data_IF_662088313398
#
_entry.id   IF_662088313398
#
_cell.length_a   1.000
_cell.length_b   1.000
_cell.length_c   1.000
_cell.angle_alpha   90.00
_cell.angle_beta   90.00
_cell.angle_gamma   90.00
#
_symmetry.space_group_name_H-M   'P 1'
#
loop_
_entity.id
_entity.type
_entity.pdbx_description
1 polymer ?
#
# COMPACT_ATOMS: atom_id res chain seq x y z
N UNK A 1 25.09 -9.16 -13.54
CA UNK A 1 24.22 -8.43 -13.07
C UNK A 1 22.93 -9.25 -11.65
N UNK A 2 23.52 -8.46 -11.15
CA UNK A 2 22.65 -9.19 -9.59
C UNK A 2 21.56 -8.59 -9.50
N UNK A 3 20.47 -8.52 -9.26
CA UNK A 3 19.38 -8.17 -9.18
C UNK A 3 18.88 -8.12 -7.82
N UNK A 4 19.00 -7.41 -7.08
CA UNK A 4 18.54 -7.33 -5.76
C UNK A 4 16.90 -7.59 -5.49
N UNK A 5 17.07 -8.66 -5.07
CA UNK A 5 15.39 -9.25 -5.14
C UNK A 5 15.02 -8.39 -3.64
N UNK A 6 13.99 -7.40 -3.81
CA UNK A 6 13.14 -7.06 -2.70
C UNK A 6 12.85 -7.99 -1.76
N UNK A 7 13.27 -8.15 -0.46
CA UNK A 7 12.52 -8.79 0.74
C UNK A 7 11.37 -8.98 0.73
N UNK A 8 10.73 -10.02 0.99
CA UNK A 8 9.33 -10.75 1.60
C UNK A 8 9.21 -9.63 2.55
N UNK A 9 9.82 -8.91 3.64
CA UNK A 9 10.03 -7.94 4.51
C UNK A 9 9.47 -6.53 4.03
N UNK A 10 9.45 -6.26 2.75
CA UNK A 10 8.86 -5.40 1.99
C UNK A 10 7.74 -5.19 1.79
N UNK A 11 6.75 -5.78 1.37
CA UNK A 11 5.58 -6.63 1.63
C UNK A 11 5.03 -6.85 2.62
N UNK A 12 5.33 -6.99 3.96
CA UNK A 12 4.95 -7.48 5.29
C UNK A 12 4.46 -5.92 6.02
N UNK A 13 2.99 -5.68 5.42
CA UNK A 13 2.27 -4.71 6.13
C UNK A 13 1.59 -5.24 8.02
N UNK A 14 2.36 -4.37 8.60
CA UNK A 14 2.10 -4.51 10.26
C UNK A 14 0.37 -3.70 10.65
N UNK A 15 -0.52 -4.32 9.93
CA UNK A 15 -1.85 -4.35 10.45
C UNK A 15 -2.82 -4.08 11.81
N UNK A 16 -1.24 -4.22 12.75
CA UNK A 16 -1.45 -4.23 13.98
C UNK A 16 -2.71 -3.37 14.68
N UNK A 17 -3.29 -2.52 14.11
CA UNK A 17 -4.44 -1.35 14.67
C UNK A 17 -5.76 -2.15 14.06
N UNK A 18 -6.15 -3.07 13.46
CA UNK A 18 -7.35 -2.83 12.54
C UNK A 18 -8.04 -4.22 12.91
N UNK A 19 -7.43 -5.41 13.76
CA UNK A 19 -8.26 -6.29 14.28
C UNK A 19 -8.23 -6.38 15.57
N UNK A 20 -9.91 -6.41 15.91
CA UNK A 20 -10.14 -6.14 17.00
C UNK A 20 -10.85 -7.31 17.55
N UNK A 21 -10.45 -8.32 16.86
CA UNK A 21 -9.96 -9.91 17.74
C UNK A 21 -9.19 -10.21 17.93
N UNK A 22 -8.91 -11.25 19.24
CA UNK A 22 -8.02 -11.43 19.29
C UNK A 22 -7.25 -12.61 19.01
N UNK A 23 -8.31 -13.70 18.85
CA UNK A 23 -8.17 -14.88 17.82
C UNK A 23 -7.28 -14.47 16.65
N UNK A 24 -7.64 -13.60 16.17
CA UNK A 24 -7.04 -13.09 14.32
C UNK A 24 -5.62 -12.89 15.06
N UNK A 25 -5.40 -12.08 16.41
CA UNK A 25 -4.13 -11.39 16.36
C UNK A 25 -3.15 -12.68 16.78
N UNK A 26 -3.68 -13.92 17.71
CA UNK A 26 -2.68 -15.02 17.94
C UNK A 26 -1.98 -15.93 16.90
N UNK A 27 -3.53 -15.56 15.96
CA UNK A 27 -3.07 -16.30 14.69
C UNK A 27 -2.20 -15.23 13.51
N UNK A 28 -2.01 -14.40 13.56
CA UNK A 28 -2.16 -13.47 12.76
C UNK A 28 -0.72 -12.52 13.49
N UNK A 29 -0.27 -12.94 14.59
CA UNK A 29 1.25 -12.13 15.03
C UNK A 29 2.31 -12.60 14.48
N UNK A 30 2.79 -13.59 13.02
CA UNK A 30 3.60 -13.54 11.98
C UNK A 30 2.47 -13.25 10.44
N UNK A 31 1.56 -12.78 10.73
CA UNK A 31 1.13 -12.88 9.08
C UNK A 31 0.97 -11.83 9.24
N UNK A 32 1.94 -11.35 8.50
CA UNK A 32 1.47 -9.80 7.35
C UNK A 32 0.36 -10.31 6.37
N UNK A 33 -0.02 -9.78 6.74
CA UNK A 33 -1.26 -9.85 5.36
C UNK A 33 -0.60 -8.73 4.71
N UNK A 34 -0.05 -9.24 3.44
CA UNK A 34 0.02 -8.87 2.26
C UNK A 34 -1.14 -8.40 2.25
N UNK A 35 -1.67 -7.01 2.06
CA UNK A 35 -2.94 -6.22 1.46
C UNK A 35 -2.95 -6.32 -0.19
N UNK A 36 -3.06 -7.42 -0.71
CA UNK A 36 -3.27 -7.63 -1.58
C UNK A 36 -4.67 -7.04 -2.35
N UNK A 37 -4.35 -6.97 -4.03
CA UNK A 37 -5.49 -6.04 -4.83
C UNK A 37 -4.41 -4.92 -4.88
N UNK A 38 -5.25 -3.59 -4.68
CA UNK A 38 -4.60 -2.27 -5.01
C UNK A 38 -4.11 -1.52 -3.76
N UNK A 39 -3.91 -2.57 -2.76
CA UNK A 39 -3.27 -2.18 -1.94
C UNK A 39 -2.31 -2.12 -1.54
N UNK A 40 -1.43 -3.25 -2.20
CA UNK A 40 -0.23 -3.07 -2.88
C UNK A 40 0.30 -2.27 -3.61
N UNK A 41 -0.37 -1.53 -4.76
CA UNK A 41 -0.22 -0.56 -5.47
C UNK A 41 0.07 0.84 -5.34
N UNK A 42 -0.67 1.14 -3.98
CA UNK A 42 -0.74 2.71 -3.74
C UNK A 42 0.41 3.10 -2.52
N UNK A 43 0.75 4.42 -3.44
CA UNK A 43 2.29 4.63 -2.62
C UNK A 43 1.84 5.04 -1.22
N UNK A 44 2.83 5.74 -0.62
CA UNK A 44 2.76 6.16 0.95
C UNK A 44 3.70 7.42 0.73
N UNK A 45 3.28 8.42 1.18
CA UNK A 45 3.22 9.83 1.39
C UNK A 45 3.33 10.34 2.98
N UNK A 46 3.81 9.64 4.09
CA UNK A 46 3.78 10.35 5.66
C UNK A 46 3.33 11.61 5.38
N UNK A 47 1.97 11.59 6.09
CA UNK A 47 1.60 13.35 6.36
C UNK A 47 0.71 13.27 4.83
N UNK A 48 0.87 12.78 3.86
CA UNK A 48 -0.26 12.84 3.01
C UNK A 48 -1.03 11.60 2.82
N UNK A 49 -0.94 10.76 3.77
CA UNK A 49 -2.30 10.07 3.89
C UNK A 49 -3.61 10.46 3.72
N UNK A 50 -4.23 9.84 2.56
CA UNK A 50 -5.67 10.23 1.76
C UNK A 50 -7.04 8.75 2.15
N UNK A 51 -5.76 7.66 1.95
CA UNK A 51 -7.09 6.63 2.05
C UNK A 51 -6.94 5.73 3.49
N UNK A 52 -7.92 4.84 4.10
CA UNK A 52 -7.65 4.09 5.21
C UNK A 52 -8.23 2.76 4.64
N UNK A 53 -7.54 1.85 4.60
CA UNK A 53 -8.39 0.16 5.08
C UNK A 53 -9.50 0.15 6.00
N UNK A 54 -10.41 -0.58 5.11
CA UNK A 54 -11.79 -0.75 5.79
C UNK A 54 -11.44 -2.58 6.03
N UNK A 55 -12.54 -2.54 6.95
CA UNK A 55 -12.36 -3.85 7.49
C UNK A 55 -12.61 -5.20 6.30
N UNK A 56 -12.14 -5.74 6.81
CA UNK A 56 -12.19 -7.80 5.85
C UNK A 56 -13.64 -7.93 6.64
N UNK A 57 -14.71 -8.13 5.83
CA UNK A 57 -15.73 -8.64 6.15
C UNK A 57 -15.31 -10.22 5.96
N UNK A 58 -16.05 -10.84 7.28
CA UNK A 58 -16.65 -12.22 6.82
C UNK A 58 -17.81 -12.78 6.80
N UNK A 59 -17.70 -13.14 5.55
CA UNK A 59 -18.51 -13.30 4.20
C UNK A 59 -18.33 -14.90 3.86
N UNK A 60 -18.62 -15.74 4.44
CA UNK A 60 -18.59 -17.16 3.95
C UNK A 60 -19.53 -17.65 2.72
N UNK A 61 -18.51 -18.21 1.44
CA UNK A 61 -19.34 -18.88 0.34
C UNK A 61 -19.99 -19.97 0.43
N UNK A 62 -19.72 -20.99 1.46
CA UNK A 62 -19.50 -22.23 1.34
C UNK A 62 -19.53 -22.46 3.03
N UNK A 63 -20.18 -24.01 3.12
CA UNK A 63 -20.65 -24.77 4.40
C UNK A 63 -18.97 -25.51 4.49
N UNK A 64 -18.70 -25.40 5.61
CA UNK A 64 -17.19 -26.08 5.75
C UNK A 64 -17.40 -27.50 5.72
N UNK A 65 -18.39 -27.62 6.16
CA UNK A 65 -18.44 -29.20 6.49
C UNK A 65 -19.53 -30.14 5.19
N UNK A 66 -19.89 -28.74 4.33
CA UNK A 66 -20.29 -29.78 3.09
C UNK A 66 -20.05 -29.66 1.58
N UNK A 67 -19.11 -28.19 1.75
CA UNK A 67 -19.02 -27.36 0.28
C UNK A 67 -16.99 -28.21 0.41
N UNK A 68 -16.79 -28.95 -0.25
CA UNK A 68 -15.20 -29.08 -0.45
C UNK A 68 -14.60 -28.12 -1.25
N UNK A 69 -15.39 -27.01 -2.00
CA UNK A 69 -14.46 -25.94 -1.96
C UNK A 69 -14.00 -24.94 -1.18
N UNK A 70 -14.78 -24.87 0.07
CA UNK A 70 -14.38 -24.48 1.35
C UNK A 70 -12.64 -24.52 1.90
N UNK A 71 -12.25 -24.91 1.96
CA UNK A 71 -10.93 -25.30 2.56
C UNK A 71 -10.18 -24.65 1.38
N UNK A 72 -10.20 -24.32 -0.23
CA UNK A 72 -9.54 -23.74 -1.01
C UNK A 72 -9.64 -21.99 -0.63
N UNK A 73 -10.61 -21.57 0.10
CA UNK A 73 -11.18 -20.27 -0.01
C UNK A 73 -10.87 -19.47 1.19
N UNK A 74 -10.75 -18.04 1.30
CA UNK A 74 -10.71 -17.49 2.67
C UNK A 74 -12.13 -17.37 2.83
N UNK A 75 -13.10 -16.94 3.56
CA UNK A 75 -14.07 -16.49 4.09
C UNK A 75 -14.33 -15.29 4.30
N UNK A 76 -13.22 -14.55 4.52
CA UNK A 76 -12.61 -13.02 4.80
C UNK A 76 -12.41 -12.59 3.41
N UNK A 77 -13.26 -11.69 3.06
CA UNK A 77 -13.50 -10.96 1.84
C UNK A 77 -13.39 -9.95 1.90
N UNK A 78 -13.55 -8.88 0.66
CA UNK A 78 -13.64 -7.63 0.59
C UNK A 78 -12.77 -6.42 1.23
N UNK A 79 -11.72 -7.01 1.50
CA UNK A 79 -10.70 -5.93 2.01
C UNK A 79 -10.85 -4.62 1.10
N UNK A 80 -11.32 -3.31 1.70
CA UNK A 80 -11.44 -2.32 0.50
C UNK A 80 -10.95 -0.92 1.32
N UNK A 81 -10.09 -0.11 0.10
CA UNK A 81 -9.70 1.01 1.03
C UNK A 81 -10.52 1.82 0.43
N UNK A 82 -10.89 2.87 0.95
CA UNK A 82 -11.62 4.22 1.00
C UNK A 82 -10.73 5.62 1.30
N UNK A 83 -11.50 6.21 0.88
CA UNK A 83 -10.80 7.54 0.24
C UNK A 83 -11.34 8.21 1.80
N UNK A 84 -10.59 9.46 2.68
CA UNK A 84 -11.04 10.32 3.57
C UNK A 84 -11.69 10.77 3.12
N UNK A 85 -11.69 11.69 2.17
CA UNK A 85 -11.93 12.63 1.45
C UNK A 85 -12.60 12.46 0.09
N UNK A 86 -13.00 13.34 -1.19
CA UNK A 86 -13.35 13.64 -2.13
C UNK A 86 -12.04 13.60 -2.94
N UNK A 87 -11.12 12.97 -3.68
CA UNK A 87 -10.23 13.06 -4.13
C UNK A 87 -10.42 13.75 -5.79
N UNK A 88 -9.61 14.74 -6.02
CA UNK A 88 -9.70 15.61 -6.87
C UNK A 88 -9.29 14.62 -8.22
N UNK A 89 -9.16 15.21 -9.14
CA UNK A 89 -8.76 14.21 -10.53
C UNK A 89 -7.54 14.54 -11.12
N UNK A 90 -6.63 14.02 -11.27
CA UNK A 90 -5.05 13.39 -10.80
C UNK A 90 -4.64 13.40 -9.88
N UNK A 91 -5.37 13.62 -8.71
CA UNK A 91 -4.78 13.50 -7.38
C UNK A 91 -4.33 11.59 -6.90
N UNK A 92 -2.91 11.95 -6.45
CA UNK A 92 -2.59 10.78 -6.09
C UNK A 92 -3.18 10.07 -4.61
N UNK A 93 -2.94 8.47 -4.77
CA UNK A 93 -3.82 7.83 -3.22
C UNK A 93 -2.80 7.49 -2.68
N UNK A 94 -2.58 8.27 -1.43
CA UNK A 94 -1.66 7.45 -0.20
C UNK A 94 -2.38 6.72 0.85
N UNK A 95 -1.32 5.66 1.23
CA UNK A 95 -1.90 5.18 2.22
C UNK A 95 -0.87 5.27 3.37
N UNK A 96 -1.12 4.95 4.90
CA UNK A 96 -0.25 4.80 5.72
C UNK A 96 0.42 3.43 6.27
N UNK A 97 1.82 3.20 6.05
CA UNK A 97 2.43 2.36 6.13
C UNK A 97 2.76 2.04 7.30
N UNK A 98 2.63 3.19 8.00
CA UNK A 98 3.13 3.01 9.62
C UNK A 98 4.09 3.71 9.66
N UNK A 99 4.81 4.12 10.78
CA UNK A 99 5.80 4.44 11.02
C UNK A 99 7.18 3.47 11.55
N UNK A 100 6.68 2.46 12.05
CA UNK A 100 7.35 1.32 12.18
C UNK A 100 7.93 0.20 10.70
N UNK A 101 7.02 0.57 9.75
CA UNK A 101 7.50 0.20 8.70
C UNK A 101 8.64 1.10 7.77
N UNK A 102 8.76 2.00 8.19
CA UNK A 102 10.15 2.75 7.98
C UNK A 102 11.33 2.40 8.56
N UNK A 103 11.30 2.38 10.02
CA UNK A 103 11.58 2.27 10.99
C UNK A 103 12.74 1.08 10.99
N UNK A 104 11.97 0.33 10.01
CA UNK A 104 13.30 -0.94 9.87
C UNK A 104 14.30 -1.10 9.13
N UNK A 105 13.89 0.38 8.00
CA UNK A 105 14.25 0.58 6.95
C UNK A 105 15.64 1.21 6.84
N UNK A 106 16.51 1.68 6.97
CA UNK A 106 17.77 2.32 7.16
C UNK A 106 17.79 3.32 5.86
N UNK A 107 17.14 2.75 4.89
CA UNK A 107 17.84 3.83 3.19
C UNK A 107 16.04 4.90 3.67
N UNK A 108 15.13 4.88 4.36
CA UNK A 108 14.29 6.01 4.64
C UNK A 108 14.19 6.23 5.98
N UNK A 109 15.49 6.32 6.52
CA UNK A 109 16.53 7.18 7.47
C UNK A 109 15.87 8.91 7.15
N UNK A 110 15.61 9.60 8.10
CA UNK A 110 15.24 10.67 7.53
C UNK A 110 13.96 11.30 6.69
N UNK A 111 13.02 9.84 6.64
CA UNK A 111 11.68 10.26 5.95
C UNK A 111 11.05 11.20 7.05
N UNK A 112 10.37 12.31 6.64
CA UNK A 112 9.26 13.11 8.17
C UNK A 112 7.72 11.54 8.33
N UNK A 113 7.96 11.56 9.22
CA UNK A 113 6.22 11.49 9.84
C UNK A 113 5.37 12.47 9.67
N UNK A 114 4.04 12.05 10.13
CA UNK A 114 3.06 12.82 10.55
C UNK A 114 3.18 13.67 11.47
N UNK A 115 3.66 13.73 12.74
CA UNK A 115 4.05 14.10 13.58
C UNK A 115 5.10 15.58 13.20
N UNK A 116 6.08 15.45 12.20
CA UNK A 116 7.12 16.35 12.37
C UNK A 116 6.40 16.98 11.35
N UNK A 117 5.54 16.59 10.29
CA UNK A 117 4.39 17.95 9.66
C UNK A 117 4.21 18.73 10.35
N UNK A 118 2.94 17.70 11.37
CA UNK A 118 2.38 18.59 12.32
C UNK A 118 3.15 19.55 13.18
N UNK A 119 4.25 19.38 13.42
CA UNK A 119 4.89 20.52 13.72
C UNK A 119 5.72 21.56 13.69
N UNK A 120 5.99 21.16 12.06
CA UNK A 120 6.14 22.04 11.10
C UNK A 120 5.18 23.55 11.04
N UNK A 121 3.92 22.92 10.92
CA UNK A 121 3.05 23.66 10.47
C UNK A 121 2.24 24.65 12.00
N UNK A 122 2.42 23.79 13.17
CA UNK A 122 2.58 24.77 14.25
C UNK A 122 3.62 25.69 14.39
N UNK A 123 4.80 25.49 13.69
CA UNK A 123 5.75 26.88 13.80
C UNK A 123 5.21 27.89 12.47
N UNK A 124 4.99 27.09 11.20
CA UNK A 124 4.27 28.48 10.45
C UNK A 124 2.91 29.17 10.76
N UNK A 125 2.26 28.11 11.44
CA UNK A 125 1.12 28.79 12.15
C UNK A 125 1.82 30.79 13.33
N UNK A 126 2.48 29.73 14.14
CA UNK A 126 3.11 31.26 15.13
C UNK A 126 3.89 31.83 14.00
N UNK A 127 4.79 31.73 13.59
CA UNK A 127 5.49 32.46 12.63
C UNK A 127 4.29 33.67 11.80
N UNK A 128 3.35 33.47 11.39
CA UNK A 128 2.28 34.28 10.83
C UNK A 128 1.77 34.64 12.12
N UNK A 129 1.51 34.46 13.00
CA UNK A 129 0.68 35.21 14.27
C UNK A 129 2.01 36.16 14.34
N UNK A 130 2.98 35.89 14.31
CA UNK A 130 3.91 37.01 14.45
C UNK A 130 3.73 38.11 13.59
N UNK A 131 4.14 37.74 12.19
CA UNK A 131 4.17 38.62 11.37
C UNK A 131 2.82 39.21 11.11
N UNK A 132 1.51 39.01 11.69
CA UNK A 132 0.61 39.96 11.89
C UNK A 132 0.64 40.53 12.71
N UNK A 133 0.97 40.82 14.14
CA UNK A 133 0.59 41.34 15.16
C UNK A 133 1.88 42.83 14.46
N UNK A 134 3.28 43.07 13.96
CA UNK A 134 3.94 44.01 13.42
C UNK A 134 3.04 44.66 12.83
N UNK A 135 3.08 45.93 13.19
CA UNK A 135 2.76 47.34 13.00
C UNK A 135 3.51 48.06 11.37
N UNK A 136 4.97 47.21 11.00
CA UNK A 136 5.29 47.88 9.82
C UNK A 136 5.63 46.58 9.01
N UNK A 137 6.36 47.06 7.55
CA UNK A 137 6.43 46.25 7.17
C UNK A 137 7.17 44.64 7.19
N UNK A 138 6.66 43.69 7.43
CA UNK A 138 6.97 42.19 7.23
C UNK A 138 8.11 41.82 6.06
N UNK A 139 9.65 42.09 6.22
CA UNK A 139 10.04 42.38 5.60
C UNK A 139 10.84 40.53 5.43
N UNK A 140 11.72 39.98 4.37
CA UNK A 140 11.91 39.09 4.04
C UNK A 140 13.46 38.58 5.05
N UNK A 141 14.26 40.18 4.97
CA UNK A 141 15.08 39.37 6.04
C UNK A 141 15.33 39.41 7.45
N UNK A 142 14.00 40.19 8.11
CA UNK A 142 13.57 40.01 9.28
C UNK A 142 13.38 38.42 9.73
N UNK A 143 12.12 37.90 8.49
CA UNK A 143 11.35 36.98 8.51
C UNK A 143 12.89 35.54 8.31
N UNK A 144 13.93 35.76 8.05
CA UNK A 144 15.12 35.19 7.59
C UNK A 144 15.73 34.62 8.56
N UNK A 145 15.76 35.77 9.96
CA UNK A 145 16.37 35.75 11.23
C UNK A 145 15.70 35.13 12.08
N UNK A 146 13.98 34.99 11.80
CA UNK A 146 13.32 34.33 12.85
C UNK A 146 13.45 32.57 12.20
N UNK A 147 13.49 32.65 10.98
CA UNK A 147 13.57 31.34 10.18
C UNK A 147 14.98 30.65 11.29
N UNK A 148 15.63 31.19 11.37
CA UNK A 148 17.20 30.77 11.69
C UNK A 148 17.42 30.78 12.85
N UNK A 149 16.32 31.56 14.17
CA UNK A 149 16.10 31.03 15.54
C UNK A 149 15.64 29.61 15.27
N UNK A 150 14.28 29.52 14.81
CA UNK A 150 13.73 28.34 14.90
C UNK A 150 14.29 27.27 13.72
N UNK A 151 15.20 27.14 13.15
CA UNK A 151 16.24 26.11 12.63
C UNK A 151 16.98 25.71 13.90
N UNK A 152 17.46 26.44 14.82
CA UNK A 152 18.24 26.49 15.86
C UNK A 152 17.59 25.40 17.15
N UNK A 153 16.62 25.47 17.27
CA UNK A 153 15.62 24.77 18.17
C UNK A 153 15.34 23.56 17.78
N UNK A 154 14.84 23.00 16.04
CA UNK A 154 14.68 22.02 15.84
C UNK A 154 15.63 20.90 15.87
N UNK A 155 15.46 20.43 16.85
CA UNK A 155 16.91 19.44 16.94
C UNK A 155 16.43 18.04 16.26
N UNK A 156 14.53 17.34 15.96
CA UNK A 156 14.71 16.63 15.06
C UNK A 156 15.34 16.49 13.60
N UNK A 157 15.62 15.94 12.81
CA UNK A 157 16.49 15.60 11.75
C UNK A 157 14.93 15.98 10.90
N UNK A 158 14.25 14.86 10.68
CA UNK A 158 12.96 14.63 9.63
C UNK A 158 12.35 15.91 10.22
N UNK A 159 12.05 16.35 11.49
CA UNK A 159 11.16 17.86 11.41
C UNK A 159 11.82 19.04 10.80
N UNK A 160 13.11 19.14 10.58
CA UNK A 160 14.31 19.91 9.87
C UNK A 160 14.15 19.55 8.04
N UNK A 161 14.02 18.64 8.04
CA UNK A 161 14.15 18.07 6.60
C UNK A 161 12.62 18.69 6.03
N UNK A 162 11.59 18.69 6.56
CA UNK A 162 10.17 19.51 6.11
C UNK A 162 10.60 20.80 6.46
N UNK A 163 10.71 21.66 7.07
CA UNK A 163 10.70 22.87 7.50
C UNK A 163 12.00 23.72 6.30
N UNK A 164 12.57 22.87 5.67
CA UNK A 164 14.29 23.52 4.95
C UNK A 164 13.34 23.78 3.60
N UNK A 165 11.78 23.57 3.48
CA UNK A 165 11.28 24.62 2.44
C UNK A 165 10.58 25.69 2.43
N UNK A 166 10.54 25.98 3.52
CA UNK A 166 10.11 27.29 4.15
C UNK A 166 11.76 28.58 4.17
N UNK A 167 11.80 29.53 2.99
CA UNK A 167 13.01 30.40 2.58
C UNK A 167 12.01 31.91 3.32
N UNK A 168 11.23 31.96 2.67
CA UNK A 168 10.49 33.26 2.70
C UNK A 168 8.85 32.99 2.91
N UNK A 169 8.42 34.68 3.65
CA UNK A 169 6.76 35.07 3.97
C UNK A 169 5.92 34.27 2.90
N UNK A 170 6.19 34.59 1.65
CA UNK A 170 5.61 33.72 0.72
C UNK A 170 5.03 32.40 1.20
N UNK A 171 6.15 31.47 1.28
CA UNK A 171 6.40 30.18 1.49
C UNK A 171 5.30 29.83 2.16
N UNK A 172 5.28 30.47 3.42
CA UNK A 172 4.25 30.22 4.65
C UNK A 172 3.17 30.61 4.38
N UNK A 173 2.59 31.52 3.57
CA UNK A 173 1.27 31.73 3.19
C UNK A 173 0.99 30.52 1.81
N UNK A 174 2.08 30.22 0.97
CA UNK A 174 1.45 29.54 0.16
C UNK A 174 1.52 27.90 1.08
N UNK A 175 2.13 27.68 1.83
CA UNK A 175 1.78 26.85 2.96
C UNK A 175 0.36 26.43 3.76
N UNK A 176 -0.02 27.22 3.79
CA UNK A 176 -1.42 27.72 4.74
C UNK A 176 -2.31 27.43 3.67
N UNK A 177 -2.31 28.19 2.38
CA UNK A 177 -3.02 27.81 1.65
C UNK A 177 -3.34 26.53 0.91
N UNK A 178 -2.34 25.93 0.85
CA UNK A 178 -2.52 24.74 0.52
C UNK A 178 -2.85 23.56 1.33
N UNK A 179 -2.68 23.79 2.26
CA UNK A 179 -3.52 22.90 3.76
C UNK A 179 -2.76 22.49 4.43
N UNK A 180 -1.33 22.95 4.50
CA UNK A 180 -0.23 22.51 5.42
C UNK A 180 1.06 21.99 4.71
N UNK A 181 2.18 21.89 5.56
CA UNK A 181 3.63 21.45 5.05
C UNK A 181 3.28 20.40 4.24
N UNK A 182 2.76 19.01 4.85
CA UNK A 182 2.83 18.27 4.16
C UNK A 182 2.76 18.20 2.43
N UNK A 183 1.51 18.82 2.18
CA UNK A 183 0.48 19.45 1.30
C UNK A 183 1.55 20.38 0.36
N UNK A 184 2.68 20.96 0.81
CA UNK A 184 3.40 22.01 0.32
C UNK A 184 4.62 21.69 0.22
N UNK A 185 5.33 20.42 0.21
CA UNK A 185 6.17 19.83 -0.24
C UNK A 185 5.90 19.23 -1.63
N UNK A 186 6.99 19.19 -2.96
CA UNK A 186 7.45 19.38 -3.97
C UNK A 186 6.31 18.19 -4.33
N UNK A 187 5.40 18.01 -5.00
CA UNK A 187 4.62 17.20 -5.58
C UNK A 187 5.40 16.41 -6.71
N UNK A 188 6.68 16.27 -6.61
CA UNK A 188 7.59 15.16 -7.74
C UNK A 188 6.99 14.03 -8.30
N UNK A 189 5.97 13.58 -7.51
CA UNK A 189 4.66 12.52 -7.49
C UNK A 189 3.36 12.90 -7.87
N UNK A 190 3.52 13.84 -7.98
CA UNK A 190 1.86 14.51 -9.00
C UNK A 190 2.09 14.37 -10.73
N UNK A 191 1.30 13.96 -11.03
CA UNK A 191 1.38 13.79 -12.77
C UNK A 191 0.14 14.66 -13.50
N UNK A 192 0.37 15.65 -14.25
CA UNK A 192 -0.90 16.18 -15.18
C UNK A 192 -1.66 15.45 -15.30
N UNK A 193 -2.92 15.72 -15.31
CA UNK A 193 -4.06 14.99 -16.09
C UNK A 193 -4.01 14.75 -17.81
N UNK A 194 -3.28 15.68 -18.48
CA UNK A 194 -3.26 15.53 -20.07
C UNK A 194 -2.00 14.21 -19.98
N UNK A 195 -0.96 14.38 -18.97
CA UNK A 195 0.47 12.86 -18.78
C UNK A 195 -0.95 11.44 -18.77
N UNK A 196 -1.56 11.60 -17.81
CA UNK A 196 -2.28 10.59 -17.25
C UNK A 196 -3.37 9.93 -18.08
N UNK A 197 -3.44 10.79 -19.20
CA UNK A 197 -4.56 10.34 -20.31
C UNK A 197 -3.49 9.44 -21.19
N UNK A 198 -2.65 10.12 -21.34
CA UNK A 198 -1.57 9.52 -22.35
C UNK A 198 -0.84 7.97 -21.59
N UNK A 199 -0.33 8.29 -20.39
CA UNK A 199 0.49 7.05 -19.83
C UNK A 199 -0.20 6.54 -19.00
N UNK A 200 -1.32 6.89 -17.96
CA UNK A 200 -1.94 6.46 -16.84
C UNK A 200 -2.82 4.89 -17.71
N UNK A 201 -2.84 4.02 -17.05
CA UNK A 201 -3.78 3.36 -16.84
C UNK A 201 -4.64 2.77 -15.55
N UNK A 202 -5.72 2.20 -16.23
CA UNK A 202 -7.11 2.16 -15.52
C UNK A 202 -6.79 0.75 -14.42
N UNK A 203 -6.61 0.67 -13.51
CA UNK A 203 -6.36 -0.70 -12.60
C UNK A 203 -7.49 -1.11 -12.02
N UNK A 204 -8.54 -0.49 -11.97
CA UNK A 204 -10.35 -0.73 -11.70
C UNK A 204 -11.34 -1.11 -12.75
N UNK A 205 -10.81 -2.36 -13.38
CA UNK A 205 -11.64 -2.58 -14.21
C UNK A 205 -12.35 -4.03 -13.96
N UNK A 206 -11.61 -4.84 -12.91
CA UNK A 206 -12.53 -6.21 -12.35
C UNK A 206 -12.67 -5.31 -10.91
N UNK A 207 -13.83 -6.85 -10.51
CA UNK A 207 -14.25 -6.45 -9.14
C UNK A 207 -14.43 -7.78 -8.72
N UNK A 208 -14.33 -8.20 -7.38
CA UNK A 208 -14.61 -9.44 -7.09
C UNK A 208 -16.24 -9.76 -6.27
N UNK A 209 -16.60 -11.09 -6.98
CA UNK A 209 -18.40 -11.22 -6.26
C UNK A 209 -18.01 -12.84 -6.82
N UNK A 210 -19.31 -13.60 -5.86
CA UNK A 210 -19.54 -15.10 -5.88
C UNK A 210 -19.56 -15.43 -7.50
N UNK A 211 -18.59 -16.80 -7.72
CA UNK A 211 -18.77 -17.05 -9.17
C UNK A 211 -20.08 -17.64 -9.12
N UNK A 212 -20.37 -18.15 -10.50
CA UNK A 212 -21.79 -19.04 -10.76
C UNK A 212 -21.09 -20.31 -11.00
N UNK A 213 -19.74 -20.29 -11.17
CA UNK A 213 -19.24 -21.86 -11.04
C UNK A 213 -19.67 -22.10 -9.77
N UNK A 214 -20.51 -23.73 -9.36
CA UNK A 214 -20.08 -24.51 -8.12
C UNK A 214 -18.66 -24.54 -7.75
N UNK A 215 -18.74 -24.40 -6.33
CA UNK A 215 -17.08 -24.52 -5.69
C UNK A 215 -16.20 -23.31 -5.95
N UNK A 216 -16.37 -22.79 -7.18
CA UNK A 216 -15.20 -21.78 -7.53
C UNK A 216 -15.56 -20.39 -7.04
N UNK A 217 -15.55 -20.41 -5.63
CA UNK A 217 -15.56 -19.91 -4.50
C UNK A 217 -16.46 -17.99 -5.39
N UNK A 218 -15.16 -16.85 -5.41
CA UNK A 218 -15.22 -15.76 -6.36
C UNK A 218 -14.34 -15.38 -7.33
N UNK A 219 -14.83 -14.82 -7.98
CA UNK A 219 -14.14 -14.71 -9.29
C UNK A 219 -13.70 -13.21 -9.56
N UNK A 220 -13.03 -12.93 -10.57
CA UNK A 220 -13.13 -11.55 -11.43
C UNK A 220 -14.50 -11.13 -12.66
N UNK A 221 -15.04 -10.22 -11.96
CA UNK A 221 -16.21 -9.64 -12.74
C UNK A 221 -15.98 -8.08 -13.73
N UNK A 222 -16.05 -8.14 -15.04
CA UNK A 222 -16.05 -6.53 -15.43
C UNK A 222 -16.92 -5.51 -15.12
N UNK A 223 -16.24 -4.35 -14.68
CA UNK A 223 -17.15 -3.59 -13.91
C UNK A 223 -17.67 -2.76 -15.59
N UNK A 224 -17.26 -2.69 -16.27
CA UNK A 224 -17.58 -2.32 -18.02
C UNK A 224 -17.12 -3.34 -18.83
N UNK A 225 -18.23 -2.69 -19.77
CA UNK A 225 -17.94 -3.39 -21.08
C UNK A 225 -16.31 -3.30 -21.67
N UNK A 226 -15.91 -4.33 -22.34
CA UNK A 226 -14.76 -4.81 -22.64
C UNK A 226 -14.78 -4.98 -24.11
N UNK A 227 -14.01 -4.47 -24.87
CA UNK A 227 -13.51 -5.52 -26.59
C UNK A 227 -12.87 -6.75 -26.40
N UNK A 228 -12.41 -7.14 -27.18
CA UNK A 228 -11.53 -8.19 -26.92
C UNK A 228 -10.32 -7.87 -27.83
N UNK A 229 -9.31 -8.53 -27.24
CA UNK A 229 -7.83 -7.96 -26.86
C UNK A 229 -7.56 -6.19 -26.30
N UNK A 230 -8.63 -6.03 -25.69
CA UNK A 230 -8.37 -5.01 -24.38
C UNK A 230 -8.06 -5.42 -22.99
N UNK A 231 -6.50 -4.38 -23.02
CA UNK A 231 -6.26 -4.68 -21.60
C UNK A 231 -7.16 -4.65 -20.46
N UNK A 232 -7.62 -5.91 -19.67
CA UNK A 232 -8.27 -6.23 -18.32
C UNK A 232 -7.66 -5.54 -17.51
N UNK A 233 -6.54 -5.90 -17.06
CA UNK A 233 -5.75 -5.45 -15.40
C UNK A 233 -4.63 -5.79 -15.92
N UNK A 234 -3.70 -4.75 -15.25
CA UNK A 234 -2.27 -4.48 -15.37
C UNK A 234 -1.47 -4.75 -13.71
N UNK A 235 -1.08 -5.84 -13.30
CA UNK A 235 -1.31 -6.97 -12.04
C UNK A 235 0.77 -6.59 -11.98
N UNK A 236 1.14 -5.78 -11.06
CA UNK A 236 2.43 -5.87 -10.64
C UNK A 236 2.53 -7.86 -9.77
N UNK A 237 3.87 -7.83 -10.01
CA UNK A 237 4.33 -9.49 -10.10
C UNK A 237 5.26 -9.52 -9.26
N UNK A 238 4.90 -10.32 -8.19
CA UNK A 238 5.94 -10.60 -7.53
C UNK A 238 6.40 -12.09 -7.64
N UNK A 239 7.76 -12.28 -7.99
CA UNK A 239 8.46 -13.49 -8.22
C UNK A 239 8.96 -14.66 -7.39
N UNK A 240 8.71 -15.70 -7.50
CA UNK A 240 9.46 -16.94 -6.80
C UNK A 240 9.20 -17.99 -7.65
N UNK A 241 10.91 -19.36 -7.01
CA UNK A 241 10.83 -20.19 -7.61
C UNK A 241 10.36 -21.14 -7.48
N UNK A 242 10.18 -21.91 -8.43
CA UNK A 242 9.21 -23.44 -8.53
C UNK A 242 9.19 -23.92 -7.02
N UNK A 243 10.51 -24.40 -6.71
CA UNK A 243 10.95 -24.63 -5.58
C UNK A 243 10.23 -24.10 -3.86
N UNK A 244 10.01 -23.38 -4.01
CA UNK A 244 9.24 -22.15 -3.27
C UNK A 244 8.14 -22.68 -2.23
N UNK A 245 7.85 -23.02 -3.91
CA UNK A 245 5.86 -23.30 -3.80
C UNK A 245 6.08 -24.68 -3.49
N UNK A 246 6.82 -25.33 -4.09
CA UNK A 246 6.81 -27.22 -4.14
C UNK A 246 7.20 -27.49 -2.95
N UNK A 247 7.99 -27.16 -2.18
CA UNK A 247 8.92 -27.19 -0.76
C UNK A 247 7.79 -27.47 0.05
N UNK A 248 7.07 -27.83 0.68
CA UNK A 248 5.86 -27.67 1.68
C UNK A 248 6.98 -28.12 2.97
N UNK A 249 7.53 -26.92 3.68
CA UNK A 249 8.56 -28.17 4.69
C UNK A 249 7.95 -28.42 5.84
N UNK A 250 7.99 -29.06 6.20
CA UNK A 250 7.28 -30.58 7.34
C UNK A 250 8.04 -30.05 8.53
N UNK A 251 7.82 -29.20 9.16
CA UNK A 251 8.74 -29.05 10.49
C UNK A 251 8.43 -29.88 11.54
N UNK A 252 7.54 -30.73 11.65
CA UNK A 252 6.63 -31.29 12.56
C UNK A 252 6.72 -32.78 12.49
N UNK A 253 6.98 -33.06 11.19
CA UNK A 253 6.55 -34.83 10.53
C UNK A 253 4.78 -34.60 10.21
N UNK A 254 4.23 -33.70 10.42
CA UNK A 254 2.64 -33.95 10.02
C UNK A 254 2.61 -33.85 8.99
N UNK A 255 2.95 -34.10 7.69
CA UNK A 255 3.03 -34.62 6.49
C UNK A 255 3.44 -36.43 5.91
N UNK A 256 3.99 -36.53 7.13
CA UNK A 256 5.01 -38.06 6.90
C UNK A 256 3.67 -38.90 6.61
N UNK A 257 2.59 -38.94 6.73
CA UNK A 257 1.22 -39.84 6.43
C UNK A 257 1.19 -39.73 5.17
N UNK A 258 1.61 -38.61 4.04
CA UNK A 258 1.72 -39.09 2.54
C UNK A 258 1.97 -39.87 1.82
N UNK A 259 1.22 -40.81 1.36
CA UNK A 259 1.96 -41.66 0.55
C UNK A 259 3.41 -40.89 -0.13
N UNK A 260 4.14 -42.43 0.05
CA UNK A 260 5.12 -42.16 -1.46
C UNK A 260 5.00 -41.66 -2.11
N UNK A 261 5.62 -40.43 -2.88
CA UNK A 261 5.98 -40.10 -4.07
C UNK A 261 4.47 -38.95 -4.11
N UNK A 262 4.26 -38.69 -2.50
CA UNK A 262 3.17 -37.70 -2.93
C UNK A 262 3.67 -36.15 -2.95
N UNK A 263 4.05 -35.27 -4.23
CA UNK A 263 3.88 -33.72 -4.28
C UNK A 263 3.24 -33.24 -3.70
N UNK A 264 3.59 -32.56 -2.45
CA UNK A 264 2.76 -31.70 -2.03
C UNK A 264 2.94 -30.43 -2.16
N UNK A 265 2.09 -30.19 -3.10
CA UNK A 265 2.25 -28.72 -4.14
C UNK A 265 1.42 -27.53 -2.64
N UNK A 266 1.62 -26.06 -2.93
CA UNK A 266 0.88 -24.97 -2.23
C UNK A 266 -0.18 -24.72 -3.40
N UNK A 267 -1.48 -24.59 -2.55
CA UNK A 267 -2.68 -24.00 -3.93
C UNK A 267 -2.57 -22.80 -4.49
N UNK A 268 -1.05 -22.12 -3.84
CA UNK A 268 -0.79 -21.03 -4.47
C UNK A 268 -0.10 -20.78 -6.11
N UNK A 269 0.17 -22.13 -6.30
CA UNK A 269 0.13 -22.62 -7.63
C UNK A 269 -0.69 -22.20 -8.63
N UNK A 270 -1.84 -22.56 -8.20
CA UNK A 270 -3.02 -22.05 -8.86
C UNK A 270 -3.37 -20.56 -9.40
N UNK A 271 -2.72 -19.86 -9.17
CA UNK A 271 -2.79 -18.39 -8.54
C UNK A 271 -1.22 -17.68 -9.16
N UNK A 272 -0.16 -18.24 -9.94
CA UNK A 272 0.63 -17.72 -10.73
C UNK A 272 0.72 -18.18 -11.83
N UNK A 273 1.11 -16.89 -12.47
CA UNK A 273 1.75 -16.91 -14.06
C UNK A 273 2.84 -17.67 -14.21
N UNK A 274 3.18 -19.06 -14.99
CA UNK A 274 4.58 -19.96 -15.08
C UNK A 274 4.35 -20.94 -16.41
N UNK A 275 5.34 -20.71 -16.86
CA UNK A 275 5.59 -22.08 -18.08
C UNK A 275 5.87 -23.15 -17.27
N UNK A 276 5.15 -24.39 -17.56
CA UNK A 276 5.43 -25.67 -16.43
C UNK A 276 6.95 -26.03 -16.71
N UNK A 277 7.71 -25.88 -17.39
CA UNK A 277 9.19 -26.18 -17.19
C UNK A 277 9.97 -24.45 -16.85
N UNK A 278 9.11 -23.58 -16.51
CA UNK A 278 9.78 -22.44 -15.98
C UNK A 278 9.91 -22.72 -14.58
N UNK A 279 11.07 -22.36 -14.06
CA UNK A 279 11.59 -22.07 -12.87
C UNK A 279 11.54 -20.94 -12.08
N UNK A 280 10.91 -20.15 -12.36
CA UNK A 280 10.25 -18.96 -11.96
C UNK A 280 8.58 -18.70 -12.28
N UNK A 281 8.33 -18.24 -11.37
CA UNK A 281 6.78 -18.36 -11.05
C UNK A 281 6.10 -16.75 -11.03
N UNK A 282 5.60 -16.25 -11.38
CA UNK A 282 4.86 -14.60 -11.14
C UNK A 282 3.33 -14.63 -10.62
N UNK A 283 3.20 -14.57 -9.36
CA UNK A 283 2.17 -13.82 -8.47
C UNK A 283 1.56 -12.71 -8.76
N UNK A 284 0.36 -12.46 -9.35
CA UNK A 284 -0.28 -11.09 -8.95
C UNK A 284 -0.48 -10.54 -8.03
N UNK A 285 0.41 -9.15 -7.22
CA UNK A 285 0.07 -8.71 -5.94
C UNK A 285 -1.20 -7.69 -5.94
N UNK A 286 -1.82 -7.76 -7.29
CA UNK A 286 -3.37 -7.53 -7.24
C UNK A 286 -4.52 -8.04 -7.83
N UNK A 287 -5.37 -7.67 -7.95
CA UNK A 287 -6.54 -8.38 -8.53
C UNK A 287 -7.25 -9.57 -9.16
N UNK A 288 -6.24 -9.24 -10.45
CA UNK A 288 -5.78 -10.70 -11.13
C UNK A 288 -5.54 -11.61 -10.76
N UNK A 289 -4.86 -12.13 -9.32
CA UNK A 289 -5.02 -13.15 -8.31
C UNK A 289 -6.62 -14.34 -8.48
N UNK A 290 -7.63 -13.24 -8.68
CA UNK A 290 -9.59 -13.34 -8.58
C UNK A 290 -8.92 -14.13 -10.25
N UNK A 291 -8.17 -13.84 -11.47
CA UNK A 291 -8.69 -14.75 -12.51
C UNK A 291 -7.79 -16.28 -12.61
N UNK A 292 -8.88 -17.21 -12.48
CA UNK A 292 -7.82 -18.65 -12.58
C UNK A 292 -7.48 -18.45 -13.91
N UNK A 293 -5.79 -18.86 -13.42
CA UNK A 293 -4.82 -18.94 -14.32
C UNK A 293 -4.99 -20.42 -14.91
N UNK A 294 -5.70 -21.19 -15.77
CA UNK A 294 -5.37 -22.57 -16.46
C UNK A 294 -4.37 -23.21 -16.26
N UNK A 295 -4.01 -23.85 -14.93
CA UNK A 295 -3.20 -24.55 -15.01
C UNK A 295 -2.97 -25.46 -15.81
N UNK A 296 -1.94 -24.84 -16.76
CA UNK A 296 -0.99 -25.92 -18.02
C UNK A 296 -0.08 -26.21 -16.59
N UNK A 297 -0.27 -27.23 -15.44
CA UNK A 297 0.54 -28.31 -14.76
C UNK A 297 0.82 -29.75 -15.77
#
# INVERSE_FOLDING_TARGET
>A
MDFDVGDVSDYLWTMRHNFTDAAVRSLTGRAADLAGGSGAMINTYPGRNNVIPKDSRHAPLFDRAADPGAGAITDFGHFTIVTKGPLAAGEEVFLDYGASWFAMRPQYDGLPFKENYEMVDKIVASLLAVAAKETGTFTDERFRKMLALCESIITAKKTANVFQNIHTVRDIHQTVRKGGSALSSPPESSRSLAWLEENGRCIDHIYAAPSPIPQAGRGAFLRRKRSAGDVVISAPLMFFTRSQLTNLHDPQGVLHDLPPGFESRQILFNYVFGHPRSSLLLYPADAAILINHAGTG
#
